data_IF_563066288548
#
_entry.id   IF_563066288548
#
_cell.length_a   1.000
_cell.length_b   1.000
_cell.length_c   1.000
_cell.angle_alpha   90.00
_cell.angle_beta   90.00
_cell.angle_gamma   90.00
#
_symmetry.space_group_name_H-M   'P 1'
#
loop_
_entity.id
_entity.type
_entity.pdbx_description
1 polymer ?
#
# COMPACT_ATOMS: atom_id res chain seq x y z
N UNK A 1 -43.21 -18.55 -44.32
CA UNK A 1 -43.94 -18.05 -43.77
C UNK A 1 -42.63 -18.52 -42.16
N UNK A 2 -42.53 -17.24 -41.10
CA UNK A 2 -42.29 -17.47 -39.90
C UNK A 2 -40.36 -17.47 -39.67
N UNK A 3 -39.78 -16.95 -39.07
CA UNK A 3 -38.30 -16.56 -38.37
C UNK A 3 -38.84 -16.74 -37.31
N UNK A 4 -37.48 -16.75 -36.40
CA UNK A 4 -37.49 -17.12 -34.85
C UNK A 4 -36.75 -16.02 -34.26
N UNK A 5 -36.22 -15.76 -32.99
CA UNK A 5 -35.54 -14.85 -32.02
C UNK A 5 -36.04 -15.04 -30.40
N UNK A 6 -35.20 -15.67 -29.35
CA UNK A 6 -35.57 -15.39 -27.85
C UNK A 6 -34.51 -14.47 -27.89
N UNK A 7 -34.37 -13.29 -27.23
CA UNK A 7 -33.26 -12.26 -26.38
C UNK A 7 -34.12 -11.10 -26.32
N UNK A 8 -34.08 -11.34 -24.78
CA UNK A 8 -34.47 -10.35 -24.18
C UNK A 8 -33.16 -10.26 -22.41
N UNK A 9 -32.18 -10.11 -22.57
CA UNK A 9 -31.94 -9.91 -21.01
C UNK A 9 -30.67 -8.61 -21.10
N UNK A 10 -29.81 -8.83 -22.11
CA UNK A 10 -28.98 -7.12 -22.35
C UNK A 10 -29.52 -6.64 -23.60
N UNK A 11 -30.01 -5.32 -22.77
CA UNK A 11 -30.16 -4.52 -24.06
C UNK A 11 -28.47 -3.90 -24.71
N UNK A 12 -27.71 -4.36 -25.26
CA UNK A 12 -26.82 -3.27 -26.54
C UNK A 12 -27.67 -2.00 -26.88
N UNK A 13 -26.76 -0.99 -26.50
CA UNK A 13 -27.10 0.08 -26.80
C UNK A 13 -27.24 0.76 -28.69
N UNK A 14 -28.14 1.16 -29.31
CA UNK A 14 -28.44 1.30 -30.61
C UNK A 14 -29.56 2.59 -30.06
N UNK A 15 -28.73 3.56 -31.04
CA UNK A 15 -29.05 4.84 -31.09
C UNK A 15 -30.29 4.97 -31.91
N UNK A 16 -31.63 5.20 -31.51
CA UNK A 16 -32.56 5.83 -32.49
C UNK A 16 -32.86 7.09 -31.28
N UNK A 17 -32.73 8.55 -31.64
CA UNK A 17 -33.60 9.37 -31.49
C UNK A 17 -35.49 8.87 -31.63
N UNK A 18 -35.93 9.28 -30.30
CA UNK A 18 -37.41 9.78 -29.95
C UNK A 18 -37.40 10.22 -28.99
N UNK A 19 -37.99 11.52 -28.86
CA UNK A 19 -38.13 12.01 -27.45
C UNK A 19 -39.37 11.74 -26.38
N UNK A 20 -39.28 12.14 -25.20
CA UNK A 20 -40.25 11.95 -24.39
C UNK A 20 -39.63 11.47 -22.88
N UNK A 21 -39.42 11.94 -21.57
CA UNK A 21 -39.37 12.19 -20.48
C UNK A 21 -38.25 11.91 -19.83
N UNK A 22 -36.73 12.39 -19.60
CA UNK A 22 -36.30 13.00 -18.39
C UNK A 22 -37.09 11.99 -16.93
N UNK A 23 -37.21 11.09 -16.69
CA UNK A 23 -36.96 10.62 -14.99
C UNK A 23 -36.26 9.23 -14.87
N UNK A 24 -35.37 9.50 -15.28
CA UNK A 24 -34.00 8.33 -14.51
C UNK A 24 -34.67 8.30 -13.01
N UNK A 25 -34.84 7.29 -12.84
CA UNK A 25 -34.79 6.76 -11.37
C UNK A 25 -33.71 7.68 -10.44
N UNK A 26 -33.82 8.22 -9.27
CA UNK A 26 -33.05 8.86 -8.66
C UNK A 26 -31.63 7.61 -8.25
N UNK A 27 -30.45 7.81 -9.39
CA UNK A 27 -29.66 6.92 -9.06
C UNK A 27 -28.60 8.32 -7.97
N UNK A 28 -28.69 8.85 -7.66
CA UNK A 28 -27.40 10.01 -7.12
C UNK A 28 -27.39 8.71 -5.81
N UNK A 29 -28.04 8.03 -5.14
CA UNK A 29 -27.58 7.45 -4.07
C UNK A 29 -26.56 5.62 -4.25
N UNK A 30 -26.98 5.33 -4.96
CA UNK A 30 -25.69 4.20 -6.19
C UNK A 30 -24.57 5.32 -5.92
N UNK A 31 -24.21 6.52 -6.51
CA UNK A 31 -23.08 7.66 -7.46
C UNK A 31 -22.52 7.05 -5.96
N UNK A 32 -23.12 7.71 -4.93
CA UNK A 32 -22.53 8.46 -3.72
C UNK A 32 -21.82 7.14 -2.83
N UNK A 33 -22.99 5.80 -3.08
CA UNK A 33 -22.29 4.83 -2.46
C UNK A 33 -20.45 4.41 -3.52
N UNK A 34 -20.75 4.22 -5.04
CA UNK A 34 -19.51 4.51 -5.69
C UNK A 34 -18.26 4.98 -5.21
N UNK A 35 -18.83 6.25 -5.00
CA UNK A 35 -17.92 7.55 -4.43
C UNK A 35 -17.24 7.26 -2.97
N UNK A 36 -18.13 6.98 -2.14
CA UNK A 36 -17.76 6.31 -1.00
C UNK A 36 -16.62 5.03 -1.05
N UNK A 37 -16.89 4.24 -2.10
CA UNK A 37 -16.18 2.64 -1.75
C UNK A 37 -14.73 3.33 -2.90
N UNK A 38 -14.85 4.40 -3.46
CA UNK A 38 -13.56 4.80 -4.33
C UNK A 38 -12.62 5.63 -3.19
N UNK A 39 -13.52 6.43 -2.37
CA UNK A 39 -12.62 7.05 -1.37
C UNK A 39 -12.10 6.02 -0.37
N UNK A 40 -12.92 5.31 0.22
CA UNK A 40 -12.67 3.99 1.62
C UNK A 40 -11.31 3.10 0.68
N UNK A 41 -11.50 2.66 -0.84
CA UNK A 41 -10.37 2.17 -1.64
C UNK A 41 -8.98 3.19 -1.81
N UNK A 42 -8.93 4.40 -1.12
CA UNK A 42 -7.98 5.34 -1.32
C UNK A 42 -7.61 6.08 -2.75
N UNK A 43 -8.37 5.05 -3.77
CA UNK A 43 -8.29 5.96 -5.18
C UNK A 43 -8.72 6.94 -5.77
N UNK A 44 -9.43 8.08 -4.60
CA UNK A 44 -9.66 9.08 -4.54
C UNK A 44 -9.01 9.74 -3.16
N UNK A 45 -9.22 11.08 -3.07
CA UNK A 45 -8.94 11.93 -1.74
C UNK A 45 -9.74 12.61 -1.10
N UNK A 46 -9.82 13.17 0.00
CA UNK A 46 -10.47 13.99 0.39
C UNK A 46 -11.50 15.20 0.01
N UNK A 47 -10.84 15.90 -0.82
CA UNK A 47 -11.17 17.36 -2.14
C UNK A 47 -11.93 16.21 -2.83
N UNK A 48 -11.52 15.32 -3.20
CA UNK A 48 -12.13 14.52 -5.09
C UNK A 48 -13.05 13.91 -4.21
N UNK A 49 -13.32 13.87 -2.94
CA UNK A 49 -14.53 13.02 -1.86
C UNK A 49 -15.53 13.49 -2.71
N UNK A 50 -15.50 15.11 -1.82
CA UNK A 50 -16.75 16.18 -1.98
C UNK A 50 -17.36 16.42 -2.86
N UNK A 51 -16.41 16.61 -3.90
CA UNK A 51 -16.34 17.69 -5.16
C UNK A 51 -17.19 16.31 -5.94
N UNK A 52 -17.14 15.13 -6.07
CA UNK A 52 -17.94 14.56 -6.59
C UNK A 52 -19.13 14.04 -5.99
N UNK A 53 -18.99 13.80 -4.53
CA UNK A 53 -20.68 13.99 -3.62
C UNK A 53 -21.59 14.93 -3.68
N UNK A 54 -21.32 16.57 -3.95
CA UNK A 54 -21.74 17.63 -4.73
C UNK A 54 -21.88 17.41 -6.03
N UNK A 55 -21.21 17.09 -6.77
CA UNK A 55 -21.42 16.08 -8.14
C UNK A 55 -22.78 15.23 -8.51
N UNK A 56 -22.52 14.59 -7.30
CA UNK A 56 -23.56 13.13 -7.45
C UNK A 56 -24.89 14.10 -7.22
N UNK A 57 -25.06 14.88 -6.09
CA UNK A 57 -26.75 15.53 -5.56
C UNK A 57 -26.72 16.79 -6.52
N UNK A 58 -26.24 17.05 -7.44
CA UNK A 58 -26.49 18.75 -8.84
C UNK A 58 -26.95 17.47 -9.58
N UNK A 59 -26.96 16.04 -9.72
CA UNK A 59 -26.90 15.67 -11.22
C UNK A 59 -26.20 16.07 -12.04
N UNK A 60 -25.01 16.36 -11.73
CA UNK A 60 -23.61 16.48 -12.57
C UNK A 60 -22.91 15.49 -12.52
N UNK A 61 -23.09 14.57 -12.54
CA UNK A 61 -22.03 13.32 -12.11
C UNK A 61 -22.69 12.28 -12.69
N UNK A 62 -21.80 11.09 -13.55
CA UNK A 62 -22.43 10.14 -14.59
C UNK A 62 -21.42 8.71 -13.89
N UNK A 63 -22.00 7.34 -13.93
CA UNK A 63 -21.11 6.20 -13.53
C UNK A 63 -20.41 6.35 -14.29
N UNK A 64 -20.61 6.24 -15.82
CA UNK A 64 -19.05 6.15 -16.48
C UNK A 64 -17.48 7.28 -15.99
N UNK A 65 -17.89 8.33 -15.35
CA UNK A 65 -17.02 9.46 -14.97
C UNK A 65 -16.58 8.33 -13.73
N UNK A 66 -17.15 7.91 -12.70
CA UNK A 66 -16.68 7.35 -11.96
C UNK A 66 -16.30 5.87 -11.67
N UNK A 67 -16.80 5.12 -12.73
CA UNK A 67 -15.78 4.11 -13.79
C UNK A 67 -14.63 4.08 -14.26
N UNK A 68 -14.36 5.28 -14.81
CA UNK A 68 -13.06 5.64 -15.62
C UNK A 68 -11.80 6.08 -14.68
N UNK A 69 -12.83 6.79 -13.28
CA UNK A 69 -11.91 6.74 -12.26
C UNK A 69 -11.58 5.66 -11.28
N UNK A 70 -12.27 4.89 -11.54
CA UNK A 70 -12.17 3.56 -10.79
C UNK A 70 -11.07 2.68 -11.50
N UNK A 71 -10.65 3.02 -13.22
CA UNK A 71 -9.95 2.08 -13.99
C UNK A 71 -9.13 2.49 -13.87
N UNK A 72 -8.09 4.20 -14.57
CA UNK A 72 -7.44 5.02 -14.22
C UNK A 72 -6.84 5.04 -12.64
N UNK A 73 -7.43 4.46 -11.65
CA UNK A 73 -6.68 3.96 -10.61
C UNK A 73 -6.19 2.76 -10.49
N UNK A 74 -6.21 1.71 -11.52
CA UNK A 74 -5.64 0.43 -11.39
C UNK A 74 -4.68 0.45 -12.89
N UNK A 75 -4.37 0.82 -13.72
CA UNK A 75 -3.27 1.18 -14.60
C UNK A 75 -2.10 1.94 -13.74
N UNK A 76 -1.95 2.23 -12.62
CA UNK A 76 -0.58 2.55 -12.06
C UNK A 76 -0.44 1.49 -10.81
N UNK A 77 -1.00 0.24 -11.00
CA UNK A 77 -0.64 -0.74 -9.68
C UNK A 77 -0.78 -1.94 -10.35
N UNK A 78 -1.17 -2.04 -12.14
CA UNK A 78 -0.75 -3.82 -12.60
C UNK A 78 0.83 -3.87 -12.75
N UNK A 79 1.19 -4.46 -11.95
CA UNK A 79 2.73 -5.57 -11.65
C UNK A 79 2.57 -5.77 -10.25
N UNK A 80 1.29 -6.51 -10.12
CA UNK A 80 1.36 -7.68 -9.49
C UNK A 80 -0.51 -8.45 -9.85
N UNK A 81 -0.13 -9.83 -10.57
CA UNK A 81 -0.55 -10.81 -10.44
C UNK A 81 -2.00 -11.21 -10.54
N UNK A 82 -2.77 -11.70 -11.36
CA UNK A 82 -4.08 -12.29 -11.81
C UNK A 82 -3.79 -13.01 -10.67
N UNK A 83 -4.85 -13.74 -9.64
CA UNK A 83 -5.76 -15.07 -9.74
C UNK A 83 -7.27 -14.39 -9.83
N UNK A 84 -8.06 -15.28 -9.62
CA UNK A 84 -9.56 -15.45 -10.13
C UNK A 84 -9.99 -16.16 -8.50
N UNK A 85 -11.19 -15.81 -8.41
CA UNK A 85 -12.20 -16.46 -7.37
C UNK A 85 -13.50 -15.74 -7.10
N UNK A 86 -14.35 -15.10 -7.75
CA UNK A 86 -15.37 -15.31 -7.56
C UNK A 86 -16.68 -16.04 -6.47
N UNK A 87 -16.77 -15.43 -5.71
CA UNK A 87 -17.51 -15.73 -4.68
C UNK A 87 -18.86 -14.69 -4.10
N UNK A 88 -19.85 -14.97 -4.64
CA UNK A 88 -20.84 -13.92 -4.22
C UNK A 88 -20.99 -13.05 -3.19
N UNK A 89 -22.03 -12.10 -3.73
CA UNK A 89 -22.92 -11.19 -3.15
C UNK A 89 -23.32 -11.63 -2.01
N UNK A 90 -23.01 -10.96 -0.63
CA UNK A 90 -23.76 -10.72 0.33
C UNK A 90 -23.22 -9.08 0.66
N UNK A 91 -24.63 -8.24 1.50
CA UNK A 91 -24.17 -6.68 1.39
C UNK A 91 -22.85 -6.80 2.30
N UNK A 92 -21.75 -6.60 2.59
CA UNK A 92 -20.19 -6.64 2.54
C UNK A 92 -20.26 -5.14 3.83
N UNK A 93 -20.89 -5.44 5.23
CA UNK A 93 -20.01 -4.92 6.49
C UNK A 93 -19.54 -4.21 5.95
N UNK A 94 -19.59 -2.43 6.33
CA UNK A 94 -18.81 -1.24 6.13
C UNK A 94 -17.63 -1.52 6.92
N UNK A 95 -17.84 -2.28 8.28
CA UNK A 95 -16.52 -2.51 9.28
C UNK A 95 -15.33 -3.41 8.29
N UNK A 96 -15.51 -4.12 6.72
CA UNK A 96 -14.61 -4.32 6.66
C UNK A 96 -13.04 -3.81 5.87
N UNK A 97 -13.51 -2.69 5.49
CA UNK A 97 -12.52 -1.38 5.39
C UNK A 97 -11.78 -1.04 6.30
N UNK A 98 -12.68 -0.54 7.41
CA UNK A 98 -11.35 -0.55 8.89
C UNK A 98 -10.57 -1.88 9.12
N UNK A 99 -11.03 -2.59 9.22
CA UNK A 99 -10.31 -4.22 9.15
C UNK A 99 -9.38 -4.10 8.08
N UNK A 100 -8.51 -3.60 6.83
CA UNK A 100 -8.24 -3.65 5.87
C UNK A 100 -7.20 -2.78 6.55
N UNK A 101 -6.77 -1.70 6.88
CA UNK A 101 -6.18 -1.18 7.16
C UNK A 101 -5.46 -0.96 8.62
N UNK A 102 -5.91 -2.15 9.30
CA UNK A 102 -5.51 -2.79 10.80
C UNK A 102 -5.01 -3.56 9.89
N UNK A 103 -5.12 -4.88 9.03
CA UNK A 103 -4.43 -5.94 8.82
C UNK A 103 -2.98 -5.90 8.05
N UNK A 104 -3.33 -4.08 7.19
CA UNK A 104 -2.32 -4.06 6.97
C UNK A 104 -1.04 -3.28 7.62
N UNK A 105 -1.18 -3.01 8.89
CA UNK A 105 -0.53 -2.08 9.88
C UNK A 105 0.19 -3.28 10.57
N UNK A 106 -0.76 -4.48 10.91
CA UNK A 106 -0.21 -5.18 11.67
C UNK A 106 0.88 -6.14 10.46
N UNK A 107 0.71 -6.17 9.62
CA UNK A 107 1.69 -7.12 8.90
C UNK A 107 3.16 -6.14 8.81
N UNK A 108 2.82 -5.01 8.07
CA UNK A 108 3.99 -3.53 8.32
C UNK A 108 4.76 -4.20 9.49
N UNK A 109 4.11 -3.67 10.59
CA UNK A 109 4.37 -3.98 11.62
C UNK A 109 5.53 -4.80 12.22
N UNK A 110 4.85 -6.31 11.72
CA UNK A 110 5.15 -7.96 11.83
C UNK A 110 7.14 -7.75 10.65
N UNK A 111 6.58 -7.34 9.25
CA UNK A 111 7.87 -7.40 8.83
C UNK A 111 9.03 -5.72 9.16
N UNK A 112 8.57 -5.08 9.78
CA UNK A 112 9.59 -3.97 10.40
C UNK A 112 10.16 -4.70 11.81
N UNK A 113 9.07 -5.80 12.03
CA UNK A 113 10.48 -6.69 13.51
C UNK A 113 11.01 -8.12 12.86
N UNK A 114 10.86 -8.11 11.98
CA UNK A 114 12.06 -8.95 11.00
C UNK A 114 13.54 -8.40 10.22
N UNK A 115 13.04 -7.25 9.99
CA UNK A 115 13.87 -6.14 9.70
C UNK A 115 14.95 -6.05 10.44
N UNK A 116 14.59 -5.47 11.47
CA UNK A 116 15.08 -5.17 13.31
C UNK A 116 16.04 -6.37 13.65
N UNK A 117 15.05 -7.53 13.64
CA UNK A 117 16.02 -8.84 13.91
C UNK A 117 17.24 -8.75 12.87
N UNK A 118 16.89 -9.07 11.43
CA UNK A 118 17.94 -8.88 10.60
C UNK A 118 19.26 -8.39 10.97
N UNK A 119 18.83 -6.66 11.32
CA UNK A 119 19.87 -5.87 11.39
C UNK A 119 20.56 -6.27 13.06
N UNK A 120 20.10 -6.26 13.82
CA UNK A 120 20.52 -6.62 14.78
C UNK A 120 21.45 -7.94 15.06
N UNK A 121 21.70 -8.79 14.16
CA UNK A 121 22.05 -9.90 13.62
C UNK A 121 23.69 -9.38 13.06
N UNK A 122 23.37 -8.41 12.17
CA UNK A 122 24.22 -7.92 11.69
C UNK A 122 25.59 -6.96 12.34
N UNK A 123 24.67 -6.15 13.13
CA UNK A 123 25.04 -5.52 14.39
C UNK A 123 25.90 -6.59 15.19
N UNK A 124 25.17 -7.56 15.49
CA UNK A 124 26.23 -8.53 16.84
C UNK A 124 27.45 -9.20 15.91
N UNK A 125 27.37 -9.40 14.39
CA UNK A 125 28.60 -9.80 13.14
C UNK A 125 29.48 -8.93 12.92
N UNK A 126 29.22 -7.68 13.15
CA UNK A 126 30.17 -6.45 13.42
C UNK A 126 31.01 -6.13 13.97
N UNK A 127 30.19 -6.12 15.15
CA UNK A 127 31.42 -6.26 17.11
C UNK A 127 32.18 -7.74 16.57
N UNK A 128 31.60 -8.89 16.32
CA UNK A 128 32.63 -10.05 16.14
C UNK A 128 33.64 -9.67 15.53
N UNK A 129 33.81 -9.20 14.08
CA UNK A 129 34.61 -8.76 13.29
C UNK A 129 35.47 -7.87 13.35
N UNK A 130 35.36 -6.63 14.20
CA UNK A 130 36.19 -6.04 14.85
C UNK A 130 37.27 -6.28 16.18
N UNK A 131 36.36 -7.35 16.62
CA UNK A 131 37.17 -7.98 17.74
C UNK A 131 38.35 -8.47 16.78
N UNK A 132 37.72 -9.34 15.91
CA UNK A 132 38.94 -10.32 14.73
C UNK A 132 39.95 -9.80 14.50
N UNK A 133 39.34 -8.21 13.64
CA UNK A 133 40.63 -7.41 12.82
C UNK A 133 41.45 -6.93 14.20
N UNK A 134 40.95 -6.26 15.70
CA UNK A 134 42.10 -6.12 16.59
C UNK A 134 43.20 -6.93 16.80
N UNK A 135 42.61 -8.33 17.01
CA UNK A 135 43.30 -9.56 17.36
C UNK A 135 44.48 -9.61 16.26
N UNK A 136 44.30 -9.52 14.67
CA UNK A 136 44.37 -9.57 13.72
C UNK A 136 46.00 -8.90 13.81
N UNK A 137 45.44 -7.17 14.18
CA UNK A 137 46.34 -6.20 13.97
C UNK A 137 47.47 -6.51 14.93
N UNK A 138 46.91 -6.83 16.11
CA UNK A 138 48.19 -7.24 17.02
C UNK A 138 48.64 -8.50 17.13
N UNK A 139 48.38 -9.48 16.54
CA UNK A 139 49.08 -10.43 16.00
C UNK A 139 50.13 -9.88 14.76
N UNK A 140 49.99 -9.46 13.55
CA UNK A 140 50.80 -8.67 12.41
C UNK A 140 51.77 -8.07 13.15
N UNK A 141 51.46 -7.01 14.21
CA UNK A 141 52.68 -5.99 15.36
C UNK A 141 53.66 -7.64 15.51
N UNK A 142 53.00 -8.06 16.32
CA UNK A 142 54.38 -8.92 16.93
C UNK A 142 55.07 -9.77 16.47
N UNK A 143 54.58 -10.06 15.37
CA UNK A 143 55.21 -10.51 14.10
C UNK A 143 56.26 -9.73 13.37
N UNK A 144 55.65 -9.00 13.16
CA UNK A 144 56.89 -7.97 12.26
C UNK A 144 58.08 -8.27 12.67
N UNK A 145 58.97 -8.33 13.71
CA UNK A 145 60.35 -7.94 14.03
C UNK A 145 61.04 -9.99 13.94
N UNK A 146 60.10 -10.75 13.46
CA UNK A 146 60.18 -12.42 14.14
C UNK A 146 59.97 -12.91 12.67
N UNK A 147 59.25 -12.83 11.83
CA UNK A 147 58.93 -13.06 10.86
C UNK A 147 58.01 -11.82 10.00
N UNK A 148 58.59 -11.20 9.00
CA UNK A 148 57.77 -10.64 7.75
C UNK A 148 56.81 -11.21 6.95
N UNK A 149 57.16 -12.68 6.77
CA UNK A 149 55.83 -13.34 5.73
C UNK A 149 54.90 -13.43 6.44
N UNK A 150 55.17 -13.64 7.82
CA UNK A 150 53.61 -14.09 8.96
C UNK A 150 52.65 -12.82 9.00
N UNK A 151 53.76 -11.36 9.33
CA UNK A 151 52.78 -10.54 9.59
C UNK A 151 52.22 -10.07 8.22
N UNK A 152 52.66 -10.29 7.20
CA UNK A 152 52.33 -10.09 5.23
C UNK A 152 51.03 -10.94 5.57
N UNK A 153 50.76 -12.26 5.84
CA UNK A 153 49.20 -12.98 6.17
C UNK A 153 48.49 -12.21 6.79
N UNK A 154 49.05 -12.09 8.30
CA UNK A 154 48.00 -11.66 9.40
C UNK A 154 47.49 -10.52 8.70
N UNK A 155 48.35 -8.94 8.00
CA UNK A 155 48.00 -8.12 7.24
C UNK A 155 46.79 -8.03 6.07
N UNK A 156 47.23 -9.70 5.37
CA UNK A 156 46.23 -9.90 4.31
C UNK A 156 44.81 -9.66 5.05
N UNK A 157 44.98 -11.38 6.09
CA UNK A 157 43.33 -11.37 6.56
C UNK A 157 42.93 -10.34 7.13
N UNK A 158 43.48 -9.35 7.59
CA UNK A 158 43.00 -7.84 8.27
C UNK A 158 42.17 -6.91 6.99
N UNK A 159 43.01 -7.00 5.76
CA UNK A 159 42.16 -6.55 4.58
C UNK A 159 41.13 -7.04 4.39
N UNK A 160 40.77 -8.39 4.34
CA UNK A 160 39.70 -9.11 4.36
C UNK A 160 38.66 -9.15 4.87
N UNK A 161 39.12 -9.00 6.28
CA UNK A 161 37.87 -8.35 7.39
C UNK A 161 37.26 -7.10 7.20
N UNK A 162 38.58 -5.80 6.93
CA UNK A 162 38.46 -4.52 6.43
C UNK A 162 37.13 -4.34 5.63
N UNK A 163 37.02 -5.41 4.81
CA UNK A 163 36.24 -5.00 3.29
C UNK A 163 34.33 -5.96 3.84
N UNK A 164 34.62 -7.30 4.76
CA UNK A 164 33.67 -7.58 4.78
C UNK A 164 32.92 -6.82 5.98
N UNK A 165 33.87 -6.05 6.98
CA UNK A 165 33.01 -5.09 7.97
C UNK A 165 32.62 -3.82 6.67
N UNK A 166 32.88 -3.30 5.30
CA UNK A 166 32.20 -2.45 5.03
C UNK A 166 31.53 -2.41 4.28
N UNK A 167 31.00 -4.09 4.18
CA UNK A 167 29.87 -4.76 3.15
C UNK A 167 28.77 -4.91 4.19
N UNK A 168 29.04 -5.13 5.05
CA UNK A 168 28.28 -5.51 6.50
C UNK A 168 27.34 -4.20 6.80
N UNK A 169 28.13 -3.02 6.54
CA UNK A 169 27.83 -1.31 7.30
C UNK A 169 26.90 -1.06 6.24
N UNK A 170 27.33 -0.82 4.91
CA UNK A 170 26.05 -0.63 3.99
C UNK A 170 25.12 -1.45 4.02
N UNK A 171 25.01 -2.54 4.48
CA UNK A 171 23.63 -3.33 4.38
C UNK A 171 22.94 -3.04 5.42
N UNK A 172 23.91 -2.65 6.97
CA UNK A 172 23.07 -2.42 7.56
C UNK A 172 22.15 -0.92 7.65
N UNK A 173 22.94 0.03 6.67
CA UNK A 173 22.38 1.37 6.33
C UNK A 173 21.39 0.97 5.31
N UNK A 174 21.11 0.16 4.64
CA UNK A 174 19.96 -0.44 3.53
C UNK A 174 18.70 -0.65 4.79
N UNK A 175 18.83 -1.65 5.58
CA UNK A 175 17.72 -1.88 6.41
C UNK A 175 17.46 -1.04 6.91
N UNK A 176 18.30 -0.03 7.97
CA UNK A 176 17.70 1.00 8.12
C UNK A 176 16.86 2.12 7.80
N UNK A 177 17.14 2.04 6.24
CA UNK A 177 16.21 3.20 5.04
C UNK A 177 14.81 1.99 4.78
N UNK A 178 15.06 1.02 5.34
CA UNK A 178 13.58 -0.21 5.47
C UNK A 178 13.04 0.51 6.33
N UNK A 179 13.68 0.66 7.07
CA UNK A 179 12.82 0.37 8.38
C UNK A 179 11.79 2.21 8.52
N UNK A 180 12.68 3.14 8.15
CA UNK A 180 12.35 4.39 7.87
C UNK A 180 10.77 4.53 6.97
N UNK A 181 11.16 3.69 5.84
CA UNK A 181 10.03 3.55 4.68
C UNK A 181 8.74 2.70 5.86
N UNK A 182 9.01 1.77 5.63
CA UNK A 182 7.69 1.32 6.75
C UNK A 182 7.46 2.18 7.71
N UNK A 183 8.13 2.88 8.67
CA UNK A 183 7.19 4.06 9.56
C UNK A 183 6.41 5.13 8.59
N UNK A 184 6.87 5.57 7.79
CA UNK A 184 6.45 6.48 6.57
C UNK A 184 5.12 5.89 6.09
N UNK A 185 5.14 4.43 5.64
CA UNK A 185 4.04 4.15 5.38
C UNK A 185 3.04 3.81 6.39
N UNK A 186 3.35 3.22 7.62
CA UNK A 186 2.36 3.62 8.31
C UNK A 186 1.61 4.70 9.43
N UNK A 187 2.54 5.46 8.75
CA UNK A 187 2.22 6.94 9.31
C UNK A 187 1.12 7.42 8.69
N UNK A 188 1.59 7.08 6.92
CA UNK A 188 0.35 7.22 5.93
C UNK A 188 -0.85 6.35 5.66
N UNK A 189 -1.20 5.67 6.69
CA UNK A 189 -2.15 4.56 6.39
C UNK A 189 -3.03 5.09 8.07
N UNK A 190 -2.06 5.54 9.09
CA UNK A 190 -3.09 5.99 10.37
C UNK A 190 -3.72 7.25 9.80
N UNK A 191 -2.59 8.22 8.90
CA UNK A 191 -4.11 9.32 8.51
C UNK A 191 -5.11 8.94 7.94
N UNK A 192 -5.01 7.86 6.75
CA UNK A 192 -6.05 7.65 5.89
C UNK A 192 -7.06 7.19 6.92
N UNK A 193 -6.76 6.28 8.07
CA UNK A 193 -7.64 5.87 9.03
C UNK A 193 -8.64 6.95 9.93
N UNK A 194 -7.53 7.66 10.19
CA UNK A 194 -7.89 8.99 10.40
C UNK A 194 -9.18 10.05 9.84
N UNK A 195 -8.66 10.23 8.82
CA UNK A 195 -9.75 10.42 7.29
C UNK A 195 -11.14 10.34 7.47
N UNK A 196 -10.79 8.59 7.56
CA UNK A 196 -12.00 7.54 7.43
C UNK A 196 -12.85 8.10 8.62
N UNK A 197 -12.31 8.21 9.72
CA UNK A 197 -13.16 7.91 10.67
C UNK A 197 -13.80 9.53 10.87
N UNK A 198 -13.22 10.59 10.54
CA UNK A 198 -13.96 11.96 10.63
C UNK A 198 -14.97 12.03 9.44
N UNK A 199 -14.68 11.81 8.36
CA UNK A 199 -15.96 11.56 7.27
C UNK A 199 -17.02 10.40 7.43
N UNK A 200 -17.19 9.45 8.44
CA UNK A 200 -18.00 8.78 8.62
C UNK A 200 -18.72 9.07 10.00
N UNK A 201 -18.22 10.37 10.97
CA UNK A 201 -19.06 11.13 11.99
C UNK A 201 -19.21 12.05 11.02
N UNK A 202 -19.03 12.90 10.31
CA UNK A 202 -19.62 13.74 9.37
C UNK A 202 -21.10 13.49 8.92
N UNK A 203 -20.80 12.70 8.08
CA UNK A 203 -22.13 11.63 7.78
C UNK A 203 -23.07 11.20 8.81
N UNK A 204 -22.77 11.05 9.61
CA UNK A 204 -23.57 10.43 11.13
C UNK A 204 -24.20 11.40 11.23
N UNK A 205 -23.49 13.13 11.57
CA UNK A 205 -24.02 14.21 11.89
C UNK A 205 -24.65 14.87 11.10
N UNK A 206 -24.72 14.81 9.81
CA UNK A 206 -25.80 14.96 8.35
C UNK A 206 -27.05 14.44 8.38
N UNK A 207 -26.73 13.67 8.67
CA UNK A 207 -27.77 12.56 8.69
C UNK A 207 -29.02 12.52 9.71
N UNK A 208 -28.52 12.72 10.96
CA UNK A 208 -29.26 13.51 12.47
C UNK A 208 -29.76 14.74 12.26
N UNK A 209 -29.13 15.38 11.37
CA UNK A 209 -29.79 16.69 10.69
C UNK A 209 -31.23 16.66 10.04
N UNK A 210 -31.15 15.85 9.02
CA UNK A 210 -31.65 15.71 8.23
C UNK A 210 -33.25 14.94 8.93
N UNK A 211 -33.05 14.38 10.10
CA UNK A 211 -34.12 13.72 10.79
C UNK A 211 -34.53 14.47 11.61
N UNK A 212 -34.09 16.11 11.84
CA UNK A 212 -34.97 16.91 12.94
C UNK A 212 -35.74 18.25 11.72
#
# INVERSE_FOLDING_TARGET
MGCGGFHELFRVYDSRNTGYNNRRPDDTQEKISLIKRLYAEGRIGKDRYYSLKDRAYDGNLSFEQLMDIKESSRDNRENSSQDSGLKEDKPKDKNKNVNKYKEKIKELKSSKEKVESIRSKIEERLSELYQEKEKTESMAESMVSSSEEAAREYIGKKIDLEENIQVLKKREKELEKQIDEIDKTMKIIDTKMLDYEAVRLQEELENIKKDI
#
